data_IF_449013412912
#
_entry.id   IF_449013412912
#
_cell.length_a   1.000
_cell.length_b   1.000
_cell.length_c   1.000
_cell.angle_alpha   90.00
_cell.angle_beta   90.00
_cell.angle_gamma   90.00
#
_symmetry.space_group_name_H-M   'P 1'
#
loop_
_entity.id
_entity.type
_entity.pdbx_description
1 polymer ?
#
# COMPACT_ATOMS: atom_id res chain seq x y z
N UNK A 1 12.67 5.64 18.71
CA UNK A 1 13.30 5.06 17.20
C UNK A 1 11.69 5.90 16.34
N UNK A 2 12.53 6.54 15.54
CA UNK A 2 11.87 7.47 14.14
C UNK A 2 11.46 6.14 12.85
N UNK A 3 10.02 5.82 13.11
CA UNK A 3 9.62 4.47 11.88
C UNK A 3 9.50 5.71 10.96
N UNK A 4 9.18 6.43 10.96
CA UNK A 4 8.38 7.59 9.63
C UNK A 4 9.99 7.52 8.85
N UNK A 5 9.63 6.89 7.55
CA UNK A 5 11.00 6.71 6.82
C UNK A 5 10.30 8.31 5.88
N UNK A 6 11.73 9.15 6.08
CA UNK A 6 11.47 10.41 5.42
C UNK A 6 11.30 9.99 3.62
N UNK A 7 11.72 9.40 2.93
CA UNK A 7 12.30 9.12 2.01
C UNK A 7 10.60 8.59 1.00
N UNK A 8 10.02 8.57 2.21
CA UNK A 8 8.43 8.53 1.49
C UNK A 8 7.82 9.83 1.30
N UNK A 9 8.41 10.53 1.70
CA UNK A 9 7.87 12.11 1.21
C UNK A 9 9.08 13.16 0.38
N UNK A 10 9.43 12.46 -0.55
CA UNK A 10 10.31 13.23 -1.67
C UNK A 10 9.57 14.80 -2.28
N UNK A 11 8.11 15.21 -2.18
CA UNK A 11 7.64 16.19 -2.18
C UNK A 11 7.81 16.82 -1.30
N UNK A 12 8.03 16.95 0.14
CA UNK A 12 8.06 17.77 1.33
C UNK A 12 9.64 17.88 1.61
N UNK A 13 10.00 19.44 2.05
CA UNK A 13 11.45 20.02 2.58
C UNK A 13 11.41 19.24 3.65
N UNK A 14 10.37 18.67 4.75
CA UNK A 14 10.80 18.19 5.51
C UNK A 14 9.63 16.74 6.18
N UNK A 15 10.15 15.31 6.32
CA UNK A 15 9.27 14.50 6.39
C UNK A 15 7.85 15.06 7.74
N UNK A 16 6.76 14.22 7.88
CA UNK A 16 5.82 14.72 9.34
C UNK A 16 6.38 13.79 10.40
N UNK A 17 6.53 14.55 11.46
CA UNK A 17 7.31 13.70 12.45
C UNK A 17 6.18 13.16 13.08
N UNK A 18 5.17 13.32 12.89
CA UNK A 18 3.58 12.43 13.34
C UNK A 18 2.91 12.58 12.95
N UNK A 19 1.64 11.55 12.93
CA UNK A 19 0.66 11.17 11.53
C UNK A 19 -0.44 10.80 12.70
N UNK A 20 -1.02 12.07 12.81
CA UNK A 20 -2.48 12.61 14.24
C UNK A 20 -3.93 11.98 13.26
N UNK A 21 -3.58 12.22 12.07
CA UNK A 21 -5.11 12.13 11.72
C UNK A 21 -4.99 10.43 10.87
N UNK A 22 -6.27 9.92 10.37
CA UNK A 22 -6.20 9.23 9.76
C UNK A 22 -6.49 9.50 8.58
N UNK A 23 -6.42 10.14 7.78
CA UNK A 23 -6.20 11.02 6.31
C UNK A 23 -4.48 10.69 6.33
N UNK A 24 -3.40 11.31 7.47
CA UNK A 24 -2.13 11.17 7.34
C UNK A 24 -1.72 9.42 7.15
N UNK A 25 -2.65 9.05 7.79
CA UNK A 25 -1.47 7.62 7.81
C UNK A 25 -2.39 6.40 6.59
N UNK A 26 -3.66 7.16 6.58
CA UNK A 26 -3.75 6.83 4.92
C UNK A 26 -3.11 6.74 3.87
N UNK A 27 -2.32 8.54 3.87
CA UNK A 27 -1.59 8.95 2.76
C UNK A 27 0.17 8.05 2.91
N UNK A 28 0.38 7.75 3.99
CA UNK A 28 1.56 6.99 4.76
C UNK A 28 1.37 5.81 3.86
N UNK A 29 0.52 5.13 4.52
CA UNK A 29 0.38 3.46 3.61
C UNK A 29 0.49 3.72 1.94
N UNK A 30 -0.36 4.75 1.45
CA UNK A 30 -0.43 4.69 -0.52
C UNK A 30 1.18 5.22 -0.72
N UNK A 31 1.46 5.71 0.08
CA UNK A 31 3.26 6.21 0.06
C UNK A 31 4.44 4.73 0.00
N UNK A 32 4.21 4.14 1.20
CA UNK A 32 4.64 3.21 1.39
C UNK A 32 4.92 1.88 0.34
N UNK A 33 3.14 1.60 0.24
CA UNK A 33 3.30 0.37 -1.29
C UNK A 33 3.27 0.94 -2.42
N UNK A 34 3.36 2.38 -2.56
CA UNK A 34 4.19 2.70 -3.66
C UNK A 34 5.48 2.47 -3.68
N UNK A 35 6.59 3.16 -2.90
CA UNK A 35 7.68 2.68 -2.74
C UNK A 35 7.81 0.91 -2.49
N UNK A 36 7.40 -0.21 -1.89
CA UNK A 36 7.27 -1.14 -2.07
C UNK A 36 7.17 -1.99 -2.75
N UNK A 37 6.18 -1.62 -3.72
CA UNK A 37 6.27 -2.30 -5.32
C UNK A 37 6.47 -2.11 -5.99
N UNK A 38 7.73 -0.85 -5.65
CA UNK A 38 9.11 -0.55 -6.64
C UNK A 38 10.08 -1.04 -6.24
N UNK A 39 10.21 -2.07 -5.33
CA UNK A 39 11.24 -2.46 -4.53
C UNK A 39 12.45 -1.46 -3.90
N UNK A 40 11.60 -0.45 -3.34
CA UNK A 40 12.02 0.08 -2.11
C UNK A 40 11.63 -0.73 -1.03
N UNK A 41 12.58 -0.67 -0.06
CA UNK A 41 12.26 -2.08 1.37
C UNK A 41 11.85 -0.62 2.33
N UNK A 42 10.99 -0.70 3.17
CA UNK A 42 10.35 -0.08 4.55
C UNK A 42 12.17 -0.51 5.40
N UNK A 43 12.35 0.28 6.54
CA UNK A 43 12.98 -0.14 7.57
C UNK A 43 12.25 -0.88 8.55
N UNK A 44 13.35 -1.98 9.23
CA UNK A 44 12.33 -3.08 10.08
C UNK A 44 11.78 -1.98 11.67
N UNK A 45 11.70 -0.64 11.74
CA UNK A 45 11.12 0.12 12.20
C UNK A 45 9.80 0.38 11.84
N UNK A 46 9.65 0.82 10.57
CA UNK A 46 8.38 0.89 9.93
C UNK A 46 7.43 0.09 10.09
N UNK A 47 7.88 -1.72 9.64
CA UNK A 47 7.01 -2.55 9.36
C UNK A 47 6.46 -3.08 10.65
N UNK A 48 7.26 -2.94 11.65
CA UNK A 48 7.26 -3.23 13.05
C UNK A 48 5.74 -2.22 13.88
N UNK A 49 6.16 -0.86 13.22
CA UNK A 49 4.08 -0.10 13.44
C UNK A 49 3.82 -0.24 12.62
N UNK A 50 3.61 -0.37 11.70
CA UNK A 50 2.74 -0.61 10.46
C UNK A 50 1.93 -1.59 10.80
N UNK A 51 2.66 -2.75 11.14
CA UNK A 51 1.48 -4.21 12.27
C UNK A 51 1.04 -3.78 12.90
N UNK A 52 0.64 -3.08 13.69
CA UNK A 52 -0.02 -2.48 14.77
C UNK A 52 -1.00 -2.32 14.66
N UNK A 53 -2.58 -2.86 15.48
CA UNK A 53 -3.73 -3.19 15.52
C UNK A 53 -4.30 -1.39 15.02
N UNK A 54 -3.59 -0.46 15.45
CA UNK A 54 -4.42 1.29 15.31
C UNK A 54 -3.94 1.45 13.41
N UNK A 55 -3.53 0.76 12.71
CA UNK A 55 -3.12 0.75 11.60
C UNK A 55 -4.37 -0.17 11.40
N UNK A 56 -4.71 -0.46 11.17
CA UNK A 56 -6.39 -1.28 10.40
C UNK A 56 -7.39 -0.77 9.57
N UNK A 57 -7.55 0.75 10.56
CA UNK A 57 -8.77 1.68 9.71
C UNK A 57 -7.72 2.04 8.57
N UNK A 58 -6.46 2.93 8.78
CA UNK A 58 -5.42 3.24 7.75
C UNK A 58 -5.77 2.37 6.30
N UNK A 59 -5.60 1.07 6.31
CA UNK A 59 -5.01 -0.07 5.62
C UNK A 59 -6.31 -0.19 4.73
N UNK A 60 -7.49 -0.31 5.69
CA UNK A 60 -8.79 -0.98 4.93
C UNK A 60 -9.32 0.37 3.83
N UNK A 61 -9.21 1.83 4.48
CA UNK A 61 -9.42 2.93 3.92
C UNK A 61 -8.95 3.27 2.76
N UNK A 62 -7.06 2.73 2.31
CA UNK A 62 -6.88 3.28 1.19
C UNK A 62 -7.28 2.47 -0.23
N UNK A 63 -7.79 1.14 -0.17
CA UNK A 63 -8.52 0.86 -1.59
C UNK A 63 -7.12 0.74 -2.45
N UNK A 64 -6.36 0.15 -2.15
CA UNK A 64 -5.23 0.54 -3.47
C UNK A 64 -4.81 -1.02 -3.84
N UNK A 65 -6.31 -1.45 -5.03
CA UNK A 65 -6.41 -2.80 -5.56
C UNK A 65 -5.76 -2.88 -6.35
N UNK A 66 -4.18 -2.51 -7.11
CA UNK A 66 -3.53 -2.51 -8.02
C UNK A 66 -2.07 -2.97 -7.15
N UNK A 67 -1.86 -2.48 -5.44
CA UNK A 67 -0.64 -2.41 -5.34
C UNK A 67 -0.46 -3.79 -4.34
N UNK A 68 0.47 -4.69 -4.82
CA UNK A 68 0.81 -6.24 -4.08
C UNK A 68 1.34 -5.71 -2.52
N UNK A 69 1.87 -4.75 -1.96
CA UNK A 69 1.98 -4.32 -0.71
C UNK A 69 1.03 -4.12 -0.02
N UNK A 70 -0.38 -3.52 -0.62
CA UNK A 70 -1.32 -3.32 0.29
C UNK A 70 -2.43 -4.89 0.47
N UNK A 71 -1.52 -5.49 -0.52
CA UNK A 71 -2.75 -7.25 -0.59
C UNK A 71 -2.02 -7.91 0.92
N UNK A 72 -0.98 -7.74 0.84
CA UNK A 72 -0.13 -8.00 2.43
C UNK A 72 -0.62 -7.14 3.57
N UNK A 73 -0.62 -6.15 3.76
CA UNK A 73 -1.36 -5.05 4.82
C UNK A 73 -1.90 -5.50 5.19
N UNK A 74 -3.34 -5.73 4.22
CA UNK A 74 -4.72 -6.46 4.60
C UNK A 74 -4.46 -7.69 4.69
N UNK A 75 -3.48 -8.55 4.73
CA UNK A 75 -3.34 -10.06 5.27
C UNK A 75 -2.78 -9.99 6.51
N UNK A 76 -1.99 -9.21 7.12
CA UNK A 76 -1.51 -8.47 8.03
C UNK A 76 -2.29 -8.04 9.41
N UNK A 77 -3.16 -7.43 8.86
CA UNK A 77 -4.32 -6.98 9.59
C UNK A 77 -5.81 -7.90 9.53
N UNK A 78 -5.23 -9.05 8.88
CA UNK A 78 -6.70 -10.16 9.03
C UNK A 78 -7.73 -9.33 7.97
N UNK A 79 -7.78 -8.33 7.56
CA UNK A 79 -8.84 -7.49 6.58
C UNK A 79 -9.24 -8.68 5.43
N UNK A 80 -10.54 -8.69 5.09
CA UNK A 80 -11.01 -9.44 3.75
C UNK A 80 -10.21 -9.18 2.48
N UNK A 81 -10.06 -10.35 2.08
CA UNK A 81 -9.16 -10.44 0.75
C UNK A 81 -9.82 -9.57 0.10
N UNK A 82 -9.23 -8.63 -0.59
CA UNK A 82 -10.02 -7.98 -2.10
C UNK A 82 -9.63 -8.22 -3.42
N UNK A 83 -10.14 -8.13 -4.35
CA UNK A 83 -9.64 -8.49 -5.87
C UNK A 83 -8.48 -7.55 -6.24
N UNK A 84 -7.43 -8.33 -6.92
CA UNK A 84 -6.31 -7.89 -7.55
C UNK A 84 -6.29 -6.63 -8.82
N UNK A 85 -6.69 -5.72 -9.25
CA UNK A 85 -7.53 -5.27 -10.50
C UNK A 85 -6.06 -4.30 -11.00
N UNK A 86 -5.52 -5.82 -11.86
CA UNK A 86 -4.33 -5.46 -12.35
C UNK A 86 -3.72 -7.13 -13.24
N UNK A 87 -4.92 -7.79 -13.10
CA UNK A 87 -4.27 -9.26 -13.93
C UNK A 87 -4.95 -9.07 -15.36
N UNK A 88 -5.72 -8.11 -16.11
CA UNK A 88 -5.65 -8.68 -17.48
C UNK A 88 -6.03 -6.74 -18.01
N UNK A 89 -5.07 -6.48 -18.81
CA UNK A 89 -4.50 -5.32 -19.39
C UNK A 89 -5.83 -5.75 -20.69
N UNK A 90 -6.65 -4.29 -20.58
CA UNK A 90 -7.92 -4.25 -21.93
C UNK A 90 -7.48 -5.22 -23.27
N UNK A 91 -6.56 -4.98 -24.06
CA UNK A 91 -5.96 -5.57 -24.80
C UNK A 91 -6.04 -7.21 -24.98
N UNK A 92 -5.30 -7.70 -23.89
CA UNK A 92 -5.55 -9.21 -23.34
C UNK A 92 -7.03 -9.65 -23.16
N UNK A 93 -7.90 -9.12 -22.47
CA UNK A 93 -9.43 -9.09 -22.03
C UNK A 93 -10.11 -9.08 -23.20
N UNK A 94 -9.77 -8.60 -23.97
CA UNK A 94 -10.68 -7.90 -25.22
C UNK A 94 -10.24 -8.64 -26.37
N UNK A 95 -8.77 -9.79 -26.31
CA UNK A 95 -8.35 -10.56 -27.43
C UNK A 95 -9.67 -10.99 -28.33
N UNK A 96 -10.17 -11.55 -29.20
CA UNK A 96 -10.77 -12.01 -29.94
C UNK A 96 -10.23 -13.53 -30.32
N UNK A 97 -9.32 -14.11 -30.09
CA UNK A 97 -8.50 -15.22 -30.36
C UNK A 97 -9.20 -16.10 -29.30
N UNK A 98 -9.22 -15.62 -27.73
CA UNK A 98 -9.38 -15.66 -26.62
C UNK A 98 -10.65 -16.51 -26.48
N UNK A 99 -11.70 -16.01 -27.84
CA UNK A 99 -13.17 -16.85 -27.68
C UNK A 99 -13.20 -18.33 -28.30
N UNK A 100 -11.83 -18.66 -29.05
CA UNK A 100 -11.80 -19.71 -30.15
C UNK A 100 -10.97 -20.62 -29.52
N UNK A 101 -11.16 -20.92 -27.98
CA UNK A 101 -10.26 -22.15 -27.09
C UNK A 101 -11.71 -23.29 -26.63
#
# INVERSE_FOLDING_TARGET
MEWIDGALYPDLDEPPAQLKTPEERADFIARLCGAWDFGILPLPETIAEVRRAEWREAVDRCRLLTSHTYHLLRHWHGLAPLPYLGFVPAFVRDDPCLSRV
#
